data_IF_718430464633
#
_entry.id   IF_718430464633
#
_cell.length_a   1.000
_cell.length_b   1.000
_cell.length_c   1.000
_cell.angle_alpha   90.00
_cell.angle_beta   90.00
_cell.angle_gamma   90.00
#
_symmetry.space_group_name_H-M   'P 1'
#
loop_
_entity.id
_entity.type
_entity.pdbx_description
1 polymer ?
#
# COMPACT_ATOMS: atom_id res chain seq x y z
N UNK A 1 -14.22 -32.17 -50.09
CA UNK A 1 -13.81 -30.54 -48.91
C UNK A 1 -14.16 -31.43 -47.27
N UNK A 2 -12.96 -31.09 -46.71
CA UNK A 2 -12.79 -31.51 -45.62
C UNK A 2 -11.97 -30.68 -45.07
N UNK A 3 -12.96 -29.51 -43.79
CA UNK A 3 -12.24 -28.33 -43.18
C UNK A 3 -11.50 -28.87 -41.76
N UNK A 4 -10.51 -28.30 -42.16
CA UNK A 4 -9.71 -28.68 -40.22
C UNK A 4 -10.91 -27.55 -39.46
N UNK A 5 -11.13 -28.33 -38.47
CA UNK A 5 -11.95 -27.59 -37.33
C UNK A 5 -10.56 -26.71 -36.45
N UNK A 6 -10.39 -25.83 -36.55
CA UNK A 6 -9.36 -24.62 -35.71
C UNK A 6 -9.77 -25.10 -34.25
N UNK A 7 -9.39 -25.15 -33.43
CA UNK A 7 -9.28 -25.24 -32.26
C UNK A 7 -8.63 -23.88 -31.45
N UNK A 8 -9.20 -23.06 -31.76
CA UNK A 8 -8.49 -21.72 -31.18
C UNK A 8 -8.48 -22.35 -29.39
N UNK A 9 -7.71 -22.60 -29.31
CA UNK A 9 -7.10 -22.52 -27.96
C UNK A 9 -7.22 -21.51 -26.92
N UNK A 10 -8.29 -21.01 -26.74
CA UNK A 10 -8.40 -19.87 -25.42
C UNK A 10 -7.77 -20.15 -24.71
N UNK A 11 -6.47 -20.26 -24.23
CA UNK A 11 -5.78 -20.26 -22.63
C UNK A 11 -6.57 -18.78 -21.67
N UNK A 12 -7.16 -19.40 -21.28
CA UNK A 12 -8.27 -18.42 -19.88
C UNK A 12 -6.90 -18.45 -19.25
N UNK A 13 -6.20 -17.07 -19.25
CA UNK A 13 -5.53 -16.92 -18.14
C UNK A 13 -5.70 -16.83 -16.54
N UNK A 14 -5.56 -18.32 -16.08
CA UNK A 14 -6.54 -18.35 -14.60
C UNK A 14 -5.10 -17.56 -13.91
N UNK A 15 -6.44 -16.43 -13.61
CA UNK A 15 -5.60 -15.27 -12.69
C UNK A 15 -5.41 -16.13 -11.04
N UNK A 16 -4.09 -16.53 -11.26
CA UNK A 16 -3.47 -17.32 -10.22
C UNK A 16 -2.70 -16.09 -9.60
N UNK A 17 -3.40 -15.84 -8.24
CA UNK A 17 -2.77 -14.89 -7.53
C UNK A 17 -3.66 -14.01 -6.42
N UNK A 18 -2.98 -13.05 -5.63
CA UNK A 18 -3.55 -12.99 -4.15
C UNK A 18 -3.88 -11.06 -5.10
N UNK A 19 -5.29 -10.31 -4.63
CA UNK A 19 -5.12 -8.89 -4.46
C UNK A 19 -5.04 -8.05 -4.17
N UNK A 20 -4.26 -6.75 -4.53
CA UNK A 20 -4.32 -6.13 -3.16
C UNK A 20 -4.96 -4.43 -4.23
N UNK A 21 -5.89 -3.73 -3.04
CA UNK A 21 -6.33 -2.75 -3.26
C UNK A 21 -6.07 -1.34 -4.20
N UNK A 22 -6.38 -0.31 -5.01
CA UNK A 22 -5.88 0.83 -5.18
C UNK A 22 -6.07 1.54 -3.76
N UNK A 23 -5.18 2.47 -3.98
CA UNK A 23 -5.29 3.72 -2.68
C UNK A 23 -5.43 4.84 -3.32
N UNK A 24 -6.28 5.52 -2.42
CA UNK A 24 -7.04 6.87 -3.08
C UNK A 24 -5.84 7.86 -1.86
N UNK A 25 -5.78 8.93 -2.10
CA UNK A 25 -5.07 10.15 -1.24
C UNK A 25 -5.36 9.92 0.39
N UNK A 26 -6.70 10.30 0.60
CA UNK A 26 -8.25 10.11 1.69
C UNK A 26 -8.10 9.16 2.13
N UNK A 27 -7.56 7.98 1.74
CA UNK A 27 -7.22 6.37 2.94
C UNK A 27 -6.31 6.78 3.72
N UNK A 28 -5.57 7.91 3.26
CA UNK A 28 -4.47 7.98 4.78
C UNK A 28 -4.62 9.30 5.31
N UNK A 29 -5.55 8.84 6.10
CA UNK A 29 -5.92 9.98 7.37
C UNK A 29 -5.21 10.04 7.96
N UNK A 30 -4.03 11.08 8.14
CA UNK A 30 -3.08 10.91 8.31
C UNK A 30 -3.26 12.82 9.82
N UNK A 31 -3.24 11.90 11.42
CA UNK A 31 -3.41 12.54 12.53
C UNK A 31 -1.88 12.87 13.06
N UNK A 32 -1.70 14.12 13.90
CA UNK A 32 -0.30 14.62 14.01
C UNK A 32 -0.36 13.83 15.45
N UNK A 33 1.08 12.97 15.72
CA UNK A 33 1.62 11.87 16.71
C UNK A 33 2.90 12.75 17.16
N UNK A 34 3.67 13.16 16.55
CA UNK A 34 4.42 14.34 17.28
C UNK A 34 3.94 15.71 17.24
N UNK A 35 4.09 16.62 17.88
CA UNK A 35 3.89 17.89 17.62
C UNK A 35 5.07 18.61 17.27
N UNK A 36 5.45 19.48 16.26
CA UNK A 36 6.06 20.17 15.39
C UNK A 36 6.45 21.48 17.11
N UNK A 37 7.17 21.97 17.29
CA UNK A 37 7.10 22.84 18.55
C UNK A 37 8.23 24.07 18.24
N UNK A 38 8.92 24.07 16.56
CA UNK A 38 10.11 24.70 16.35
C UNK A 38 10.17 24.65 14.78
N UNK A 39 10.84 25.67 13.77
CA UNK A 39 11.30 25.23 12.80
C UNK A 39 12.70 24.31 12.46
N UNK A 40 12.77 22.92 11.33
CA UNK A 40 13.56 22.06 11.25
C UNK A 40 12.38 20.92 11.36
N UNK A 41 13.52 19.99 10.96
CA UNK A 41 12.93 18.31 10.51
C UNK A 41 12.66 18.19 11.81
N UNK A 42 11.29 18.25 12.17
CA UNK A 42 10.98 17.65 13.51
C UNK A 42 9.23 17.17 13.13
N UNK A 43 8.54 16.83 14.29
CA UNK A 43 7.17 16.71 14.10
C UNK A 43 6.67 15.84 13.22
N UNK A 44 5.64 14.67 13.63
CA UNK A 44 5.18 13.58 12.75
C UNK A 44 3.51 13.21 12.62
N UNK A 45 3.24 12.66 11.48
CA UNK A 45 1.63 12.45 11.51
C UNK A 45 1.85 10.74 11.14
N UNK A 46 0.95 10.29 11.40
CA UNK A 46 0.50 8.99 11.44
C UNK A 46 -1.26 8.25 10.55
N UNK A 47 -0.92 7.27 9.75
CA UNK A 47 -2.42 6.92 9.54
C UNK A 47 -2.02 5.42 10.14
N UNK A 48 -3.09 4.91 9.77
CA UNK A 48 -3.53 3.67 9.97
C UNK A 48 -4.10 2.94 8.82
N UNK A 49 -3.94 1.91 8.14
CA UNK A 49 -4.65 1.07 7.01
C UNK A 49 -4.85 -0.54 7.72
N UNK A 50 -6.39 -0.66 7.43
CA UNK A 50 -6.83 -2.25 7.10
C UNK A 50 -6.90 -2.51 6.11
N UNK A 51 -6.37 -3.15 5.56
CA UNK A 51 -6.51 -3.41 3.69
C UNK A 51 -6.47 -5.15 3.20
N UNK A 52 -7.93 -5.72 3.43
CA UNK A 52 -8.29 -7.10 2.78
C UNK A 52 -7.54 -6.96 1.68
N UNK A 53 -6.39 -8.78 1.61
CA UNK A 53 -5.84 -9.30 0.83
C UNK A 53 -6.06 -10.67 0.09
N UNK A 54 -6.88 -10.88 -0.93
CA UNK A 54 -7.70 -12.62 -1.06
C UNK A 54 -6.90 -12.78 -1.99
N UNK A 55 -6.48 -13.84 -2.07
CA UNK A 55 -5.97 -15.09 -2.89
C UNK A 55 -7.59 -15.33 -3.79
N UNK A 56 -7.18 -15.23 -5.09
CA UNK A 56 -8.29 -15.47 -5.75
C UNK A 56 -8.56 -17.30 -6.56
N UNK A 57 -7.73 -17.99 -6.07
CA UNK A 57 -7.71 -19.43 -5.88
C UNK A 57 -8.25 -19.86 -5.06
N UNK A 58 -8.44 -19.61 -3.81
CA UNK A 58 -9.02 -20.42 -3.02
C UNK A 58 -9.76 -19.57 -1.92
N UNK A 59 -10.12 -18.38 -2.49
CA UNK A 59 -10.87 -17.16 -1.35
C UNK A 59 -10.59 -16.85 -0.31
N UNK A 60 -9.38 -17.17 0.09
CA UNK A 60 -8.80 -16.83 1.34
C UNK A 60 -8.07 -15.54 1.64
N UNK A 61 -8.69 -14.94 2.67
CA UNK A 61 -8.48 -13.68 2.91
C UNK A 61 -7.46 -13.50 4.33
N UNK A 62 -6.60 -12.32 4.01
CA UNK A 62 -6.01 -11.62 5.18
C UNK A 62 -6.23 -10.47 5.38
N UNK A 63 -6.21 -9.48 6.46
CA UNK A 63 -6.34 -8.46 6.47
C UNK A 63 -4.98 -8.09 6.99
N UNK A 64 -4.53 -7.09 6.07
CA UNK A 64 -3.07 -7.00 6.30
C UNK A 64 -3.17 -5.23 6.83
N UNK A 65 -2.62 -4.85 8.29
CA UNK A 65 -2.60 -3.96 8.55
C UNK A 65 -1.12 -3.63 8.96
N UNK A 66 -0.93 -2.10 9.04
CA UNK A 66 0.19 -1.50 8.95
C UNK A 66 -0.22 0.17 9.22
N UNK A 67 1.02 0.85 9.59
CA UNK A 67 1.05 1.96 9.97
C UNK A 67 1.68 2.89 8.82
N UNK A 68 1.28 3.77 8.67
CA UNK A 68 2.48 4.92 7.94
C UNK A 68 2.67 6.07 8.35
N UNK A 69 4.01 6.38 8.81
CA UNK A 69 4.66 7.36 9.37
C UNK A 69 5.09 8.29 8.78
N UNK A 70 4.98 9.96 8.48
CA UNK A 70 5.31 10.88 7.78
C UNK A 70 6.10 11.79 8.05
N UNK A 71 7.07 12.54 8.05
CA UNK A 71 7.11 13.58 8.82
C UNK A 71 6.25 14.53 8.40
N UNK A 72 6.36 15.97 9.24
CA UNK A 72 5.91 17.09 8.97
C UNK A 72 6.82 18.13 8.44
N UNK A 73 7.88 17.71 8.15
CA UNK A 73 8.49 18.51 7.57
C UNK A 73 10.01 17.98 6.91
N UNK A 74 10.68 17.98 5.89
CA UNK A 74 11.92 17.39 5.78
C UNK A 74 13.39 18.71 5.54
N UNK A 75 14.22 18.17 5.77
CA UNK A 75 15.37 19.40 5.27
C UNK A 75 15.44 19.41 3.82
N UNK A 76 14.77 18.45 2.95
CA UNK A 76 15.10 18.83 1.33
C UNK A 76 13.74 19.33 0.72
N UNK A 77 12.38 18.92 1.47
CA UNK A 77 11.44 19.35 0.92
C UNK A 77 10.41 20.44 1.58
N UNK A 78 10.47 20.47 2.94
CA UNK A 78 10.53 21.77 3.85
C UNK A 78 9.00 21.09 4.63
N UNK A 79 8.38 21.57 4.57
CA UNK A 79 6.98 21.51 5.10
C UNK A 79 6.09 20.76 4.32
N UNK A 80 5.90 19.22 4.68
CA UNK A 80 4.68 18.65 3.95
C UNK A 80 3.60 18.79 4.00
N UNK A 81 2.60 19.67 3.07
CA UNK A 81 0.83 19.86 3.39
C UNK A 81 0.44 18.07 4.11
N UNK A 82 -0.64 18.14 4.52
CA UNK A 82 -1.36 16.72 4.58
C UNK A 82 -1.81 16.23 3.49
N UNK A 83 -2.09 16.82 2.43
CA UNK A 83 -2.83 16.55 1.35
C UNK A 83 -1.51 15.77 -0.03
N UNK A 84 -0.58 16.44 0.67
CA UNK A 84 0.74 16.18 -0.16
C UNK A 84 1.42 15.24 0.38
N UNK A 85 0.98 15.19 1.40
CA UNK A 85 1.81 13.48 2.02
C UNK A 85 0.62 12.70 1.59
N UNK A 86 -0.34 12.66 1.78
CA UNK A 86 -1.75 11.74 1.50
C UNK A 86 -1.09 11.27 0.03
N UNK A 87 -1.09 12.11 -1.26
CA UNK A 87 -0.63 11.93 -2.58
C UNK A 87 0.04 11.14 -2.26
N UNK A 88 1.34 11.43 -1.82
CA UNK A 88 2.48 11.04 -2.03
C UNK A 88 2.40 9.06 -1.63
N UNK A 89 2.24 9.24 -0.37
CA UNK A 89 1.62 8.25 0.58
C UNK A 89 0.39 7.11 -0.53
N UNK A 90 -0.16 7.19 -1.04
CA UNK A 90 -1.17 7.08 -2.26
C UNK A 90 -0.62 6.24 -3.28
N UNK A 91 0.09 7.59 -3.95
CA UNK A 91 1.22 7.29 -5.06
C UNK A 91 2.16 6.12 -4.71
N UNK A 92 2.83 5.89 -4.05
CA UNK A 92 3.86 5.56 -3.64
C UNK A 92 3.33 3.53 -2.79
N UNK A 93 2.41 3.51 -2.40
CA UNK A 93 1.81 2.74 -2.01
C UNK A 93 1.03 1.63 -3.56
N UNK A 94 0.37 2.44 -4.30
CA UNK A 94 0.16 1.97 -5.39
C UNK A 94 1.27 1.35 -6.41
N UNK A 95 2.31 1.89 -6.37
CA UNK A 95 3.39 1.79 -7.19
C UNK A 95 3.91 0.22 -6.63
N UNK A 96 3.88 0.10 -4.74
CA UNK A 96 4.52 -1.07 -4.27
C UNK A 96 3.54 -2.19 -4.89
N UNK A 97 2.35 -1.86 -4.61
CA UNK A 97 1.07 -2.85 -5.22
C UNK A 97 1.47 -3.42 -6.82
N UNK A 98 1.67 -2.47 -7.37
CA UNK A 98 1.92 -3.07 -8.90
C UNK A 98 3.09 -3.91 -8.81
N UNK A 99 4.19 -3.32 -8.28
CA UNK A 99 5.30 -4.34 -7.79
C UNK A 99 5.20 -5.43 -7.75
N UNK A 100 4.87 -5.51 -6.44
CA UNK A 100 4.11 -7.09 -5.62
C UNK A 100 3.79 -7.75 -6.64
N UNK A 101 2.31 -7.41 -7.07
CA UNK A 101 1.59 -7.79 -8.06
C UNK A 101 2.35 -8.90 -9.56
N UNK A 102 3.01 -7.89 -9.57
CA UNK A 102 3.80 -8.32 -11.06
C UNK A 102 5.13 -9.24 -11.08
N UNK A 103 5.54 -9.59 -9.33
CA UNK A 103 6.42 -10.75 -9.10
C UNK A 103 5.80 -12.07 -9.16
N UNK A 104 6.58 -13.02 -9.03
CA UNK A 104 5.88 -14.57 -8.96
C UNK A 104 5.02 -14.80 -8.70
N UNK A 105 3.74 -15.13 -8.29
CA UNK A 105 2.67 -15.59 -7.70
C UNK A 105 3.04 -16.22 -5.75
N UNK A 106 3.07 -14.80 -4.72
CA UNK A 106 2.86 -15.43 -3.52
C UNK A 106 2.04 -16.27 -3.33
N UNK A 107 2.40 -17.15 -2.51
CA UNK A 107 1.34 -18.75 -2.50
C UNK A 107 0.55 -18.14 -1.35
N UNK A 108 0.60 -17.41 -0.26
CA UNK A 108 -0.06 -16.42 0.70
C UNK A 108 -0.57 -15.03 0.88
N UNK A 109 -1.96 -14.91 1.17
CA UNK A 109 -2.39 -13.13 1.05
C UNK A 109 -1.36 -12.74 2.05
N UNK A 110 -0.87 -13.67 3.17
CA UNK A 110 0.16 -13.12 4.42
C UNK A 110 1.35 -12.49 4.18
N UNK A 111 1.77 -13.42 3.18
CA UNK A 111 3.60 -13.26 2.40
C UNK A 111 3.35 -12.03 1.69
N UNK A 112 2.04 -11.83 0.80
CA UNK A 112 1.70 -11.02 -0.19
C UNK A 112 1.93 -9.63 0.49
N UNK A 113 1.39 -9.65 1.87
CA UNK A 113 1.00 -8.44 2.78
C UNK A 113 2.61 -7.58 3.38
N UNK A 114 3.81 -8.91 4.21
CA UNK A 114 4.59 -8.52 4.42
C UNK A 114 5.33 -7.61 2.50
N UNK A 115 5.79 -8.36 1.67
CA UNK A 115 6.34 -8.06 1.09
C UNK A 115 5.92 -6.76 0.03
N UNK A 116 4.12 -6.31 0.61
CA UNK A 116 3.55 -5.03 0.00
C UNK A 116 4.49 -3.85 0.95
N UNK A 117 4.23 -4.62 2.45
CA UNK A 117 5.19 -3.06 3.61
C UNK A 117 6.12 -2.98 3.23
N UNK A 118 6.91 -3.98 2.63
CA UNK A 118 8.60 -3.98 2.46
C UNK A 118 9.10 -3.04 1.45
N UNK A 119 8.24 -3.91 0.45
CA UNK A 119 8.04 -2.33 -1.03
C UNK A 119 7.66 -1.09 -0.97
N UNK A 120 6.25 -0.63 -0.35
CA UNK A 120 5.85 0.40 0.20
C UNK A 120 7.07 1.30 1.38
N UNK A 121 7.21 0.63 2.20
CA UNK A 121 9.10 1.38 2.81
C UNK A 121 9.62 1.55 1.98
N UNK A 122 10.19 1.02 1.18
CA UNK A 122 11.56 1.48 0.49
C UNK A 122 11.21 2.43 -0.36
N UNK A 123 10.06 2.31 -1.12
CA UNK A 123 9.78 3.57 -2.08
C UNK A 123 9.15 4.96 -1.67
N UNK A 124 8.72 4.63 -0.49
CA UNK A 124 8.30 6.31 0.49
C UNK A 124 9.29 6.88 1.07
N UNK A 125 10.21 5.95 1.78
CA UNK A 125 11.63 6.37 2.30
C UNK A 125 12.48 7.02 1.20
N UNK A 126 12.05 6.88 0.13
CA UNK A 126 13.17 7.60 -1.02
C UNK A 126 12.42 8.62 -1.42
N UNK A 127 11.25 8.07 -1.92
CA UNK A 127 9.85 10.05 -1.66
C UNK A 127 10.18 10.88 -1.03
N UNK A 128 10.17 10.29 0.79
CA UNK A 128 10.18 11.27 1.53
C UNK A 128 10.97 10.97 2.90
N UNK A 129 12.28 11.31 2.97
CA UNK A 129 13.34 10.82 3.69
C UNK A 129 12.76 10.81 5.00
N UNK A 130 12.96 9.73 5.81
CA UNK A 130 12.72 9.44 7.12
C UNK A 130 11.10 8.88 7.61
N UNK A 131 10.41 9.13 6.73
CA UNK A 131 8.95 8.01 6.39
C UNK A 131 9.27 6.78 6.41
N UNK A 132 8.15 5.96 7.00
CA UNK A 132 8.39 4.39 7.41
C UNK A 132 6.90 4.19 7.54
N UNK A 133 6.94 2.80 6.78
CA UNK A 133 5.89 1.62 7.10
C UNK A 133 5.92 1.07 8.29
N UNK A 134 5.15 0.87 9.34
CA UNK A 134 5.15 -0.17 10.46
C UNK A 134 4.53 -1.32 10.48
N UNK A 135 4.62 -1.98 11.11
CA UNK A 135 3.77 -3.41 11.12
C UNK A 135 2.93 -3.23 12.57
N UNK A 136 2.66 -2.28 13.22
CA UNK A 136 1.79 -1.94 14.29
C UNK A 136 1.21 -0.39 14.04
N UNK A 137 -0.12 -0.09 14.30
CA UNK A 137 -0.61 1.30 13.99
C UNK A 137 -0.30 2.14 15.37
N UNK A 138 -0.23 3.61 15.06
CA UNK A 138 -0.47 4.71 15.93
C UNK A 138 -1.01 4.29 17.20
N UNK A 139 -1.04 4.28 18.39
CA UNK A 139 -2.05 4.66 19.41
C UNK A 139 -3.06 5.88 19.11
N UNK A 140 -2.73 6.63 18.43
CA UNK A 140 -3.33 7.73 18.26
C UNK A 140 -4.12 7.43 16.92
N UNK A 141 -4.39 7.05 16.22
CA UNK A 141 -4.74 6.39 14.82
C UNK A 141 -6.52 5.67 14.41
N UNK A 142 -6.73 5.58 13.77
CA UNK A 142 -7.98 5.23 13.91
C UNK A 142 -7.93 4.94 12.42
N UNK A 143 -7.61 3.71 12.21
CA UNK A 143 -7.75 2.17 11.51
C UNK A 143 -9.06 3.27 9.94
N UNK A 144 -8.41 2.78 9.23
CA UNK A 144 -8.97 3.17 7.84
C UNK A 144 -9.29 1.62 6.98
N UNK A 145 -10.32 1.11 7.00
CA UNK A 145 -10.58 -0.09 5.79
C UNK A 145 -10.74 0.51 4.39
N UNK A 146 -9.83 0.15 3.86
CA UNK A 146 -10.16 -0.05 1.96
C UNK A 146 -10.79 -1.27 1.62
N UNK A 147 -11.97 -0.80 1.34
CA UNK A 147 -12.68 -2.01 0.84
C UNK A 147 -12.28 -2.56 -0.44
N UNK A 148 -12.62 -3.96 -0.47
CA UNK A 148 -12.64 -4.45 -1.94
C UNK A 148 -12.89 -3.95 -3.13
N UNK A 149 -12.52 -3.21 -4.21
CA UNK A 149 -13.23 -2.67 -5.14
C UNK A 149 -13.67 -4.21 -5.88
N UNK A 150 -14.97 -4.58 -6.20
CA UNK A 150 -15.54 -5.39 -6.54
C UNK A 150 -15.39 -5.23 -8.35
#
# INVERSE_FOLDING_TARGET
>A
MLLPLRWSLVMLLILTGCTINHYLPRHFDFVTVVEKTKPGADGWRAACLHVPVINTQDMSTFVCRFGVDMPIETEADGYLSVTLAQRIAADCANEAGRIVLSAPASPSPGLLCEQFKKKFNEILNRAVLGSRVKTLCHEATTPTIIPVNQ
#
